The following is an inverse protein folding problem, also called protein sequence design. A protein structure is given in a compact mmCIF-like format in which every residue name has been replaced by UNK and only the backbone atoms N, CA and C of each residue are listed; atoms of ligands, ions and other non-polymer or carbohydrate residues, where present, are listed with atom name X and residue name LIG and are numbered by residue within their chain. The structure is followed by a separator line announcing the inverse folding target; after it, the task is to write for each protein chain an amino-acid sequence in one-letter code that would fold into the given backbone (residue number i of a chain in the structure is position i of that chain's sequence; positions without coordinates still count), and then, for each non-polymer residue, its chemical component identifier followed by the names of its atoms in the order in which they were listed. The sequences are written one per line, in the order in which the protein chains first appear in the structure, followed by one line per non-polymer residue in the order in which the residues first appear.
data_IF_005617150402
#
_entry.id   IF_005617150402
#
_cell.length_a   1.000
_cell.length_b   1.000
_cell.length_c   1.000
_cell.angle_alpha   90.00
_cell.angle_beta   90.00
_cell.angle_gamma   90.00
#
_symmetry.space_group_name_H-M   'P 1'
#
loop_
_entity.id
_entity.type
_entity.pdbx_description
1 polymer ?
#
# COMPACT_ATOMS: atom_id res chain seq x y z
N UNK A 1 -18.70 8.04 -7.46
CA UNK A 1 -17.64 9.08 -8.31
C UNK A 1 -16.16 9.03 -7.23
N UNK A 2 -16.56 10.19 -6.23
CA UNK A 2 -15.57 10.49 -4.93
C UNK A 2 -14.63 9.09 -4.71
N UNK A 3 -15.25 8.03 -4.04
CA UNK A 3 -14.79 6.97 -3.65
C UNK A 3 -13.78 6.23 -4.83
N UNK A 4 -13.98 6.14 -6.22
CA UNK A 4 -13.63 5.40 -7.14
C UNK A 4 -12.00 6.15 -7.26
N UNK A 5 -12.09 7.84 -7.55
CA UNK A 5 -11.20 8.48 -8.04
C UNK A 5 -10.30 8.11 -6.33
N UNK A 6 -10.91 8.34 -5.52
CA UNK A 6 -9.67 8.31 -3.92
C UNK A 6 -8.95 6.66 -4.21
N UNK A 7 -9.65 5.72 -4.30
CA UNK A 7 -9.35 4.32 -4.36
C UNK A 7 -8.50 4.61 -5.49
N UNK A 8 -8.28 4.75 -6.64
CA UNK A 8 -7.36 5.34 -7.76
C UNK A 8 -6.01 6.33 -7.56
N UNK A 9 -6.13 6.83 -6.99
CA UNK A 9 -5.05 7.51 -6.14
C UNK A 9 -4.91 8.88 -6.67
N UNK A 10 -6.70 9.25 -7.09
CA UNK A 10 -6.70 11.05 -7.64
C UNK A 10 -7.45 11.62 -7.01
N UNK A 11 -6.92 11.91 -5.82
CA UNK A 11 -7.47 12.80 -4.81
C UNK A 11 -7.81 14.18 -5.24
N UNK A 12 -6.97 14.74 -5.80
CA UNK A 12 -7.17 15.94 -6.32
C UNK A 12 -8.44 16.00 -7.32
N UNK A 13 -8.89 14.89 -8.06
CA UNK A 13 -10.10 14.70 -8.45
C UNK A 13 -11.23 14.84 -8.11
N UNK A 14 -11.35 14.04 -7.04
CA UNK A 14 -11.89 13.45 -6.18
C UNK A 14 -12.34 15.04 -5.48
N UNK A 15 -11.51 15.69 -4.42
CA UNK A 15 -12.27 17.31 -4.48
C UNK A 15 -12.46 18.10 -4.85
N UNK A 16 -12.23 18.22 -6.56
CA UNK A 16 -12.86 18.76 -7.63
C UNK A 16 -14.48 18.37 -7.41
N UNK A 17 -14.83 16.76 -7.52
CA UNK A 17 -15.82 16.30 -7.86
C UNK A 17 -16.93 16.56 -6.53
N UNK A 18 -16.22 16.53 -5.20
CA UNK A 18 -16.67 16.64 -4.28
C UNK A 18 -17.69 18.94 -4.12
N UNK A 19 -16.48 19.64 -4.79
CA UNK A 19 -16.68 20.93 -5.08
C UNK A 19 -18.20 21.19 -5.86
N UNK A 20 -17.92 20.42 -6.83
CA UNK A 20 -18.91 20.23 -7.20
C UNK A 20 -20.62 19.78 -7.05
N UNK A 21 -20.26 19.01 -7.01
CA UNK A 21 -21.30 17.95 -5.84
C UNK A 21 -22.10 19.28 -5.10
N UNK A 22 -21.07 19.90 -4.18
CA UNK A 22 -21.54 21.35 -3.22
C UNK A 22 -21.88 22.34 -3.84
N UNK A 23 -21.70 22.46 -4.86
CA UNK A 23 -21.78 23.90 -5.71
C UNK A 23 -23.48 23.64 -6.61
N UNK A 24 -23.77 22.13 -6.40
CA UNK A 24 -25.31 21.79 -7.06
C UNK A 24 -26.31 21.31 -6.27
N UNK A 25 -25.89 21.97 -5.11
CA UNK A 25 -26.60 21.82 -3.73
C UNK A 25 -26.62 20.21 -3.31
N UNK A 26 -25.79 19.16 -3.38
CA UNK A 26 -26.18 17.82 -3.07
C UNK A 26 -25.52 17.65 -2.15
N UNK A 27 -26.06 17.41 -1.16
CA UNK A 27 -25.54 17.03 0.59
C UNK A 27 -24.62 16.67 0.82
N UNK A 28 -23.64 16.26 1.35
CA UNK A 28 -22.62 14.81 1.54
C UNK A 28 -23.12 14.00 2.40
N UNK A 29 -22.89 12.82 2.72
CA UNK A 29 -23.30 11.91 3.76
C UNK A 29 -21.59 11.39 4.64
N UNK A 30 -21.67 10.71 5.48
CA UNK A 30 -20.72 10.25 6.19
C UNK A 30 -19.90 9.69 4.77
N UNK A 31 -20.11 8.23 4.21
CA UNK A 31 -19.76 7.81 3.04
C UNK A 31 -19.02 8.75 2.10
N UNK A 32 -19.42 9.53 1.84
CA UNK A 32 -19.12 10.77 0.54
C UNK A 32 -17.78 11.48 1.65
N UNK A 33 -17.63 11.47 2.82
CA UNK A 33 -16.89 12.23 3.55
C UNK A 33 -15.44 11.52 3.61
N UNK A 34 -15.57 10.37 4.15
CA UNK A 34 -14.65 8.76 4.35
C UNK A 34 -14.13 8.86 3.29
N UNK A 35 -14.85 8.76 1.76
CA UNK A 35 -14.01 8.60 0.40
C UNK A 35 -13.26 9.56 0.21
N UNK A 36 -13.77 10.91 0.48
CA UNK A 36 -12.70 12.13 -0.24
C UNK A 36 -11.64 11.95 1.42
N UNK A 37 -11.59 11.72 2.26
CA UNK A 37 -10.88 11.95 3.10
C UNK A 37 -9.38 10.82 2.93
N UNK A 38 -9.97 9.56 2.35
CA UNK A 38 -9.41 8.50 2.04
C UNK A 38 -8.07 9.21 0.63
N UNK A 39 -8.94 9.73 -0.58
CA UNK A 39 -8.56 10.45 -1.46
C UNK A 39 -7.42 10.97 -1.02
N UNK A 40 -7.48 12.50 -0.51
CA UNK A 40 -6.71 13.24 0.60
C UNK A 40 -5.54 12.61 0.99
N UNK A 41 -5.93 11.35 2.06
CA UNK A 41 -5.04 10.99 2.29
C UNK A 41 -4.15 10.25 1.53
N UNK A 42 -4.23 9.55 0.78
CA UNK A 42 -3.44 8.49 -0.61
C UNK A 42 -3.24 9.74 -1.80
N UNK A 43 -3.24 11.23 -1.27
CA UNK A 43 -2.52 12.57 -2.16
C UNK A 43 -1.87 13.42 -1.09
N UNK A 44 -1.30 13.38 -0.06
CA UNK A 44 -0.98 14.21 0.50
C UNK A 44 -2.03 15.36 0.67
N UNK A 45 -3.11 15.81 0.76
CA UNK A 45 -3.83 16.74 0.42
C UNK A 45 -4.44 16.87 1.99
N UNK A 46 -3.53 17.51 2.52
CA UNK A 46 -3.50 17.87 3.98
C UNK A 46 -4.61 18.98 4.55
N UNK A 47 -4.56 20.30 3.85
CA UNK A 47 -5.21 21.01 4.16
C UNK A 47 -6.75 20.65 3.53
N UNK A 48 -7.19 20.26 2.42
CA UNK A 48 -8.30 19.95 2.03
C UNK A 48 -8.72 18.99 3.04
N UNK A 49 -7.84 17.76 3.25
CA UNK A 49 -8.97 17.06 3.97
C UNK A 49 -8.92 17.14 5.77
N UNK A 50 -7.96 18.11 6.01
CA UNK A 50 -7.98 19.01 7.42
C UNK A 50 -9.33 19.70 7.13
N UNK A 51 -9.55 20.62 6.46
CA UNK A 51 -10.32 21.50 6.11
C UNK A 51 -12.04 20.23 6.27
N UNK A 52 -12.35 19.42 5.63
CA UNK A 52 -13.06 18.49 5.43
C UNK A 52 -13.50 18.15 6.81
N UNK A 53 -12.46 17.44 7.49
CA UNK A 53 -12.41 16.53 8.68
C UNK A 53 -13.45 17.54 9.82
N UNK A 54 -13.03 18.77 9.94
CA UNK A 54 -13.42 19.93 10.71
C UNK A 54 -14.59 20.75 11.03
N UNK A 55 -15.26 20.08 9.27
CA UNK A 55 -16.31 20.94 9.15
C UNK A 55 -17.67 20.15 9.08
N UNK A 56 -16.70 18.58 9.12
CA UNK A 56 -18.19 17.63 9.33
C UNK A 56 -19.39 17.90 10.24
N UNK A 57 -19.13 18.38 11.15
CA UNK A 57 -21.09 18.36 12.00
C UNK A 57 -20.98 19.83 11.86
N UNK A 58 -19.71 20.93 11.36
CA UNK A 58 -20.38 22.40 11.92
C UNK A 58 -21.28 22.66 10.29
N UNK A 59 -20.83 22.13 9.30
CA UNK A 59 -21.70 22.41 7.48
C UNK A 59 -22.14 21.29 6.98
N UNK A 60 -22.38 19.99 7.66
CA UNK A 60 -23.29 18.72 6.82
C UNK A 60 -23.35 18.29 8.23
N UNK A 61 -23.64 18.28 9.51
CA UNK A 61 -24.61 17.65 10.20
C UNK A 61 -23.75 16.45 10.86
N UNK A 62 -22.71 16.21 9.93
CA UNK A 62 -22.40 14.74 10.30
C UNK A 62 -21.29 14.26 11.53
N UNK A 63 -21.45 13.40 12.44
CA UNK A 63 -20.86 13.11 13.53
C UNK A 63 -19.73 12.39 12.70
N UNK A 64 -18.27 13.08 13.22
CA UNK A 64 -17.20 11.49 12.71
C UNK A 64 -17.29 10.33 13.33
N UNK A 65 -16.99 9.71 12.52
CA UNK A 65 -16.96 8.08 13.02
C UNK A 65 -15.47 7.64 13.32
N UNK A 66 -15.54 6.79 14.13
CA UNK A 66 -14.20 5.67 13.74
C UNK A 66 -13.31 5.61 12.43
N UNK A 67 -14.00 5.53 11.71
CA UNK A 67 -13.33 5.40 10.22
C UNK A 67 -12.88 7.06 9.34
N UNK A 68 -13.22 8.04 10.15
CA UNK A 68 -13.25 9.29 9.60
C UNK A 68 -12.07 9.87 10.40
N UNK A 69 -11.67 9.67 11.73
CA UNK A 69 -10.63 9.51 12.17
C UNK A 69 -9.78 9.11 11.87
N UNK A 70 -9.68 7.50 11.36
CA UNK A 70 -8.88 6.52 10.91
C UNK A 70 -7.90 7.02 9.95
N UNK A 71 -8.97 7.80 8.58
CA UNK A 71 -8.26 8.12 7.63
C UNK A 71 -7.92 9.99 7.52
N UNK A 72 -8.32 10.75 8.71
CA UNK A 72 -7.65 11.76 8.94
C UNK A 72 -6.48 11.47 9.43
N UNK A 73 -6.14 10.51 10.88
CA UNK A 73 -4.92 10.54 11.02
C UNK A 73 -4.07 9.80 10.21
N UNK A 74 -4.62 8.95 8.77
CA UNK A 74 -3.40 8.20 8.54
C UNK A 74 -2.92 9.54 7.40
N UNK A 75 -4.22 10.39 7.29
CA UNK A 75 -3.54 11.35 6.48
C UNK A 75 -2.34 12.57 6.96
N UNK A 76 -2.49 13.13 8.57
CA UNK A 76 -1.50 13.42 9.14
C UNK A 76 -0.11 12.67 9.29
N UNK A 77 -0.18 11.86 9.22
CA UNK A 77 0.55 10.51 9.48
C UNK A 77 1.77 10.48 8.41
N UNK A 78 0.78 10.57 7.45
CA UNK A 78 1.67 10.12 6.25
C UNK A 78 2.51 11.76 5.77
N UNK A 79 1.46 12.32 5.67
CA UNK A 79 2.47 14.22 5.54
C UNK A 79 3.47 14.37 6.89
N UNK A 80 3.69 13.38 7.94
CA UNK A 80 4.54 13.83 8.94
C UNK A 80 4.19 14.55 9.98
N UNK A 81 3.00 14.81 10.14
CA UNK A 81 2.72 15.50 11.71
C UNK A 81 2.21 14.76 12.43
N UNK A 82 3.44 14.05 13.04
CA UNK A 82 2.68 12.98 13.60
C UNK A 82 2.59 13.41 15.06
N UNK A 83 2.98 14.48 15.87
CA UNK A 83 2.39 14.72 16.78
C UNK A 83 0.97 15.14 17.08
N UNK A 84 0.52 15.89 15.92
CA UNK A 84 -1.01 16.14 14.99
C UNK A 84 -1.67 15.20 15.38
N UNK A 85 -1.57 14.22 14.57
CA UNK A 85 -2.34 12.72 14.24
C UNK A 85 -2.14 12.04 15.75
N UNK A 86 -1.28 12.10 16.69
CA UNK A 86 -1.38 11.54 18.14
C UNK A 86 -1.98 12.35 19.15
N UNK A 87 -2.39 13.72 18.67
CA UNK A 87 -3.03 14.71 19.59
C UNK A 87 -4.89 14.55 19.46
N UNK A 88 -4.74 14.13 17.66
CA UNK A 88 -5.86 13.65 16.97
C UNK A 88 -6.58 12.34 18.04
N UNK A 89 -5.70 10.95 17.96
CA UNK A 89 -5.92 10.06 18.57
C UNK A 89 -6.40 9.82 20.27
N UNK A 90 -5.67 10.88 21.03
CA UNK A 90 -6.23 11.03 22.36
C UNK A 90 -7.27 12.05 22.50
N UNK A 91 -7.83 13.09 21.72
CA UNK A 91 -9.36 13.66 21.71
C UNK A 91 -10.61 12.91 20.60
N UNK A 92 -10.47 11.44 20.44
CA UNK A 92 -11.24 10.88 19.73
C UNK A 92 -12.44 10.36 20.92
N UNK A 93 -13.67 10.91 20.94
CA UNK A 93 -14.89 10.66 21.72
C UNK A 93 -15.11 9.11 21.87
N UNK A 94 -14.52 8.01 20.73
CA UNK A 94 -14.49 6.69 21.50
C UNK A 94 -13.13 6.30 21.68
N UNK A 95 -13.20 4.95 21.88
CA UNK A 95 -11.41 4.47 21.78
C UNK A 95 -11.12 4.11 20.44
N UNK A 96 -9.53 4.69 20.37
CA UNK A 96 -9.07 4.17 19.47
C UNK A 96 -8.76 2.56 19.01
N UNK A 97 -9.20 1.91 17.86
CA UNK A 97 -8.98 0.56 17.21
C UNK A 97 -7.53 0.15 17.09
N UNK A 98 -7.61 -0.90 16.91
CA UNK A 98 -6.11 -1.44 16.22
C UNK A 98 -5.75 -1.04 15.05
N UNK A 99 -6.55 -0.45 13.81
CA UNK A 99 -6.07 -0.01 12.79
C UNK A 99 -5.85 1.41 13.11
N UNK A 100 -6.08 2.61 14.04
CA UNK A 100 -5.78 3.55 14.06
C UNK A 100 -4.11 3.44 14.43
N UNK A 101 -4.02 2.66 15.59
CA UNK A 101 -2.93 2.85 16.27
C UNK A 101 -1.54 1.71 15.16
N UNK A 102 -2.28 1.36 14.35
CA UNK A 102 -1.15 0.73 13.33
C UNK A 102 -0.78 1.36 12.22
N UNK A 103 -1.38 2.31 12.15
CA UNK A 103 -1.65 3.69 11.10
C UNK A 103 -0.82 4.39 11.44
N UNK A 104 -1.01 4.89 12.70
CA UNK A 104 0.01 5.99 13.29
C UNK A 104 1.52 5.39 13.63
N UNK A 105 1.69 4.09 14.01
CA UNK A 105 2.97 3.64 13.78
C UNK A 105 3.52 3.03 12.26
N UNK A 106 2.83 3.30 11.60
CA UNK A 106 3.02 3.14 9.85
C UNK A 106 3.67 4.02 9.80
N UNK A 107 3.06 5.56 9.75
CA UNK A 107 3.93 7.10 9.76
C UNK A 107 5.04 7.05 10.90
N UNK A 108 4.60 6.62 12.11
CA UNK A 108 6.07 6.92 12.73
C UNK A 108 8.07 6.00 12.27
N UNK A 109 7.16 4.62 11.43
CA UNK A 109 8.23 4.22 10.42
C UNK A 109 8.62 4.91 9.39
N UNK A 110 7.71 5.67 8.60
CA UNK A 110 7.83 6.39 7.06
C UNK A 110 8.89 7.57 7.51
N UNK A 111 8.68 8.14 8.39
CA UNK A 111 9.58 9.47 9.09
C UNK A 111 10.18 9.41 10.44
N UNK A 112 10.76 7.47 10.03
CA UNK A 112 11.52 7.39 11.21
C UNK A 112 11.46 7.99 12.86
N UNK A 113 10.51 8.08 12.95
CA UNK A 113 9.90 8.53 14.73
C UNK A 113 10.07 7.86 15.16
N UNK A 114 11.24 7.50 16.34
CA UNK A 114 11.66 6.58 17.28
C UNK A 114 11.21 6.92 18.52
N UNK A 115 10.48 8.04 18.52
CA UNK A 115 10.41 8.46 20.08
C UNK A 115 8.85 8.39 19.76
N UNK A 116 7.97 8.59 19.10
CA UNK A 116 6.75 8.02 19.01
C UNK A 116 6.34 6.45 18.81
N UNK A 117 7.21 6.11 18.23
CA UNK A 117 6.86 4.72 17.35
C UNK A 117 7.20 3.91 18.58
N UNK A 118 7.80 3.71 19.51
CA UNK A 118 7.94 2.72 20.73
C UNK A 118 7.16 2.54 21.82
N UNK A 119 6.91 3.77 21.71
CA UNK A 119 5.04 3.80 23.13
C UNK A 119 4.06 3.05 22.23
N UNK A 120 4.00 3.39 21.22
CA UNK A 120 2.54 3.17 19.76
C UNK A 120 2.94 1.48 19.83
N UNK A 121 4.05 1.02 19.49
CA UNK A 121 4.76 -0.51 19.35
C UNK A 121 4.15 -0.65 20.98
N UNK A 122 4.38 -0.17 21.87
CA UNK A 122 4.44 -1.63 23.19
C UNK A 122 2.51 -1.47 23.17
N UNK A 123 2.19 -0.44 23.04
CA UNK A 123 0.15 0.00 23.30
C UNK A 123 0.00 -1.36 22.50
N UNK A 124 -0.05 -1.59 21.23
CA UNK A 124 -0.43 -2.08 20.21
C UNK A 124 -0.04 -3.86 20.79
N UNK A 125 1.31 -4.17 21.39
CA UNK A 125 1.69 -5.49 21.78
C UNK A 125 0.11 -5.88 23.15
N UNK A 126 0.44 -4.53 24.04
CA UNK A 126 -0.64 -4.75 25.13
C UNK A 126 -2.05 -5.21 24.45
N UNK A 127 -2.58 -4.35 23.28
CA UNK A 127 -3.90 -4.79 22.73
C UNK A 127 -4.18 -6.21 22.36
N UNK A 128 -2.96 -6.46 21.47
CA UNK A 128 -3.14 -7.88 20.73
C UNK A 128 -3.13 -8.92 21.43
N UNK A 129 -3.95 -9.22 22.90
CA UNK A 129 -3.47 -10.31 23.59
C UNK A 129 -4.69 -11.83 22.67
N UNK A 130 -5.18 -11.22 21.52
CA UNK A 130 -6.06 -11.85 20.72
C UNK A 130 -5.31 -12.72 19.69
N UNK A 131 -3.93 -12.26 19.57
CA UNK A 131 -2.87 -13.02 18.37
C UNK A 131 -3.18 -13.00 16.95
N UNK A 132 -3.42 -11.62 16.30
CA UNK A 132 -3.17 -11.07 14.73
C UNK A 132 -1.91 -11.16 14.64
N UNK A 133 -1.46 -12.07 13.62
CA UNK A 133 -0.13 -12.16 13.23
C UNK A 133 0.27 -10.64 12.79
N UNK A 134 -0.65 -10.26 11.69
CA UNK A 134 -0.74 -8.60 11.53
C UNK A 134 0.35 -7.43 12.33
N UNK A 135 -0.31 -7.61 13.47
CA UNK A 135 0.17 -6.88 14.58
C UNK A 135 1.56 -6.96 14.37
N UNK A 136 1.91 -8.41 14.80
CA UNK A 136 3.41 -8.84 14.90
C UNK A 136 4.33 -8.17 14.20
N UNK A 137 3.72 -8.29 12.74
CA UNK A 137 4.67 -8.07 11.35
C UNK A 137 4.98 -6.72 11.08
N UNK A 138 4.33 -6.23 11.73
CA UNK A 138 4.34 -4.61 11.34
C UNK A 138 5.59 -4.25 12.85
N UNK A 139 4.85 -4.75 14.03
CA UNK A 139 5.74 -4.54 14.61
C UNK A 139 7.18 -5.11 14.79
N UNK A 140 7.12 -6.29 14.01
CA UNK A 140 8.73 -7.10 13.84
C UNK A 140 9.34 -5.79 12.57
N UNK A 141 8.51 -5.57 11.61
CA UNK A 141 9.11 -4.53 10.62
C UNK A 141 9.88 -2.95 10.94
N UNK A 142 8.56 -2.85 12.30
CA UNK A 142 9.45 -1.59 12.93
C UNK A 142 10.77 -1.05 13.40
N UNK A 143 10.61 -2.52 14.28
CA UNK A 143 11.81 -3.20 14.88
C UNK A 143 13.08 -3.38 14.02
N UNK A 144 13.02 -3.90 12.77
CA UNK A 144 13.78 -4.29 11.82
C UNK A 144 14.46 -2.76 11.56
N UNK A 145 13.57 -1.55 11.17
CA UNK A 145 13.77 -0.43 10.91
C UNK A 145 14.51 0.34 11.76
N UNK A 146 14.23 -0.03 13.06
CA UNK A 146 15.04 0.26 14.29
C UNK A 146 16.47 -0.41 14.52
N UNK A 147 16.90 -1.65 13.94
CA UNK A 147 18.53 -1.66 13.86
C UNK A 147 17.95 -3.05 15.26
N UNK A 148 16.64 -3.04 15.98
CA UNK A 148 16.69 -3.95 16.96
C UNK A 148 16.46 -5.42 16.45
N UNK A 149 17.49 -5.99 15.94
CA UNK A 149 17.48 -7.31 15.44
C UNK A 149 17.30 -8.66 16.77
N UNK A 150 17.31 -8.64 17.86
CA UNK A 150 17.25 -9.65 18.71
C UNK A 150 15.48 -9.44 19.04
N UNK A 151 14.99 -8.64 18.87
CA UNK A 151 13.75 -8.05 18.87
C UNK A 151 12.50 -8.46 17.35
N UNK A 152 13.54 -8.43 16.18
CA UNK A 152 13.01 -9.04 15.64
C UNK A 152 13.02 -10.32 15.68
N UNK A 153 14.14 -11.12 15.53
CA UNK A 153 14.38 -12.51 16.19
C UNK A 153 12.87 -12.97 17.23
N UNK A 154 12.82 -12.60 17.93
CA UNK A 154 11.83 -12.74 18.81
C UNK A 154 10.16 -13.19 18.30
N UNK A 155 10.38 -11.89 17.71
CA UNK A 155 8.80 -11.40 17.21
C UNK A 155 8.53 -12.28 15.85
N UNK A 156 9.93 -12.89 14.66
CA UNK A 156 9.74 -13.61 13.67
C UNK A 156 9.56 -15.19 13.90
N UNK A 157 10.04 -15.47 15.68
CA UNK A 157 9.40 -16.89 16.29
C UNK A 157 8.16 -17.04 16.35
N UNK A 158 7.61 -16.41 17.09
CA UNK A 158 6.49 -16.21 17.72
C UNK A 158 5.43 -15.82 16.36
N UNK A 159 5.90 -15.42 15.35
CA UNK A 159 5.19 -15.09 14.03
C UNK A 159 5.17 -16.85 13.23
N UNK A 160 5.82 -17.16 13.02
CA UNK A 160 6.77 -18.59 12.45
C UNK A 160 5.53 -19.58 13.35
N UNK A 161 6.06 -20.04 14.84
CA UNK A 161 5.01 -20.32 15.38
C UNK A 161 3.17 -20.22 14.29
N UNK A 162 2.63 -19.57 14.29
CA UNK A 162 1.60 -19.30 13.84
C UNK A 162 1.32 -19.00 12.47
N UNK A 163 2.51 -19.40 11.55
CA UNK A 163 2.46 -19.68 10.15
C UNK A 163 1.98 -20.74 9.68
N UNK A 164 1.14 -20.92 10.23
CA UNK A 164 0.03 -21.97 9.18
C UNK A 164 -0.84 -21.54 8.63
N UNK A 165 -1.33 -19.95 9.57
CA UNK A 165 -2.56 -19.50 9.04
C UNK A 165 -2.52 -18.26 8.26
N UNK A 166 -1.45 -17.85 7.73
CA UNK A 166 -1.63 -16.80 7.14
C UNK A 166 -0.74 -17.06 5.62
N UNK A 167 -2.20 -16.41 4.67
CA UNK A 167 -1.89 -16.54 3.07
C UNK A 167 -0.71 -15.87 2.51
N UNK A 168 -0.21 -16.51 1.83
CA UNK A 168 1.39 -16.14 1.29
C UNK A 168 0.84 -15.10 0.44
N UNK A 169 1.60 -14.17 0.01
CA UNK A 169 1.91 -12.91 -1.04
C UNK A 169 1.41 -13.74 -1.95
N UNK A 170 0.60 -13.55 -3.24
CA UNK A 170 0.03 -13.44 -4.43
C UNK A 170 -0.45 -12.88 -5.07
N UNK A 171 -0.70 -12.67 -7.02
CA UNK A 171 -1.02 -12.32 -7.58
C UNK A 171 -1.63 -12.53 -8.41
N UNK A 172 -2.63 -11.88 -9.48
CA UNK A 172 -3.55 -12.58 -10.25
C UNK A 172 -3.51 -11.80 -11.28
N UNK A 173 -3.67 -12.41 -12.38
CA UNK A 173 -3.87 -11.67 -14.08
C UNK A 173 -5.54 -12.52 -14.21
N UNK A 174 -6.67 -11.74 -15.11
CA UNK A 174 -7.06 -12.32 -15.92
C UNK A 174 -6.96 -12.34 -17.43
N UNK A 175 -6.69 -12.99 -18.30
CA UNK A 175 -6.67 -13.38 -19.73
C UNK A 175 -6.95 -14.02 -20.65
N UNK A 176 -7.97 -13.73 -21.01
CA UNK A 176 -9.36 -14.47 -22.11
C UNK A 176 -10.39 -14.96 -21.45
N UNK A 177 -10.61 -14.69 -20.22
CA UNK A 177 -11.50 -15.32 -19.24
C UNK A 177 -10.76 -16.24 -17.90
N UNK A 178 -9.25 -16.58 -18.04
CA UNK A 178 -8.78 -17.49 -17.74
C UNK A 178 -8.15 -16.61 -16.07
N UNK A 179 -8.28 -16.90 -14.98
CA UNK A 179 -7.25 -16.77 -14.07
C UNK A 179 -6.06 -17.31 -14.00
N UNK A 180 -4.85 -16.34 -14.07
CA UNK A 180 -4.04 -17.14 -13.79
C UNK A 180 -3.10 -16.13 -12.28
N UNK A 181 -2.55 -16.78 -11.12
CA UNK A 181 -2.26 -16.71 -10.22
C UNK A 181 -0.79 -17.18 -10.43
N UNK A 182 -0.11 -16.25 -9.38
CA UNK A 182 1.37 -16.11 -9.15
C UNK A 182 1.63 -15.82 -8.20
N UNK A 183 2.79 -16.81 -7.30
CA UNK A 183 3.39 -16.45 -5.90
C UNK A 183 5.04 -16.98 -5.98
N UNK A 184 5.66 -16.22 -5.08
CA UNK A 184 7.04 -16.39 -4.83
C UNK A 184 7.21 -17.52 -4.86
N UNK A 185 8.33 -17.87 -5.85
CA UNK A 185 9.00 -19.16 -6.21
C UNK A 185 8.09 -20.05 -6.53
N UNK A 186 6.80 -19.71 -7.25
CA UNK A 186 6.23 -20.14 -8.19
C UNK A 186 7.04 -21.57 -9.07
N UNK A 187 5.98 -22.77 -8.78
CA UNK A 187 6.46 -24.01 -10.04
C UNK A 187 5.21 -24.18 -10.62
N UNK A 188 3.48 -23.80 -9.95
CA UNK A 188 2.84 -24.42 -10.32
C UNK A 188 2.52 -24.32 -11.35
N UNK A 189 2.56 -22.92 -12.13
CA UNK A 189 1.91 -22.63 -13.41
C UNK A 189 2.93 -23.00 -14.72
N UNK A 190 2.01 -24.05 -15.74
CA UNK A 190 2.88 -24.74 -16.74
C UNK A 190 3.15 -24.29 -17.34
N UNK A 191 3.42 -23.02 -17.60
CA UNK A 191 4.57 -22.15 -18.59
C UNK A 191 5.26 -21.10 -18.05
N UNK A 192 5.90 -21.53 -16.48
CA UNK A 192 6.57 -20.71 -15.29
C UNK A 192 8.22 -20.80 -15.80
N UNK A 193 8.75 -21.82 -16.86
CA UNK A 193 9.86 -21.69 -17.25
C UNK A 193 10.21 -20.25 -18.46
N UNK A 194 8.64 -20.61 -19.33
CA UNK A 194 8.94 -19.26 -20.18
C UNK A 194 8.52 -17.84 -19.57
N UNK A 195 7.82 -18.15 -18.62
CA UNK A 195 7.35 -16.72 -18.07
C UNK A 195 8.49 -15.86 -16.96
N UNK A 196 9.53 -16.83 -16.42
CA UNK A 196 10.74 -16.27 -16.08
C UNK A 196 11.61 -16.05 -17.57
N UNK A 197 12.27 -16.55 -18.25
CA UNK A 197 12.73 -15.99 -18.99
C UNK A 197 12.27 -14.84 -19.69
N UNK A 198 10.90 -14.41 -19.61
CA UNK A 198 10.65 -13.13 -20.10
C UNK A 198 10.11 -12.00 -19.11
N UNK A 199 10.55 -12.81 -17.99
CA UNK A 199 10.81 -11.60 -16.69
C UNK A 199 11.99 -11.16 -16.82
N UNK A 200 12.93 -12.09 -16.96
CA UNK A 200 14.57 -11.92 -17.31
C UNK A 200 14.93 -10.64 -18.03
N UNK A 201 14.52 -10.51 -19.52
CA UNK A 201 14.22 -9.66 -20.38
C UNK A 201 13.43 -8.87 -20.17
N UNK A 202 12.45 -8.49 -19.42
CA UNK A 202 11.58 -7.16 -18.73
C UNK A 202 12.15 -6.82 -18.24
N UNK A 203 13.13 -7.35 -17.03
CA UNK A 203 14.13 -6.50 -15.81
C UNK A 203 15.16 -5.90 -17.00
N UNK A 204 15.60 -6.82 -17.53
CA UNK A 204 16.64 -6.22 -18.09
C UNK A 204 16.31 -4.62 -19.00
N UNK A 205 15.36 -4.60 -19.45
CA UNK A 205 14.98 -3.83 -20.78
C UNK A 205 14.36 -2.46 -19.30
N UNK A 206 13.89 -2.97 -18.01
CA UNK A 206 13.46 -1.78 -17.33
C UNK A 206 14.85 -1.49 -16.69
N UNK A 207 16.32 -2.16 -16.67
CA UNK A 207 17.22 -1.33 -16.17
C UNK A 207 17.05 -0.17 -17.48
N UNK A 208 16.88 -0.15 -18.56
CA UNK A 208 17.95 0.37 -19.65
C UNK A 208 17.29 1.96 -19.37
N UNK A 209 15.54 1.57 -18.73
CA UNK A 209 14.35 2.75 -18.45
C UNK A 209 14.50 3.49 -17.08
N UNK A 210 15.94 2.90 -15.97
CA UNK A 210 16.53 3.50 -14.74
C UNK A 210 15.59 2.68 -13.92
N UNK A 211 15.47 1.52 -13.81
CA UNK A 211 15.06 0.24 -12.57
C UNK A 211 16.14 0.08 -12.29
N UNK A 212 16.29 0.29 -10.83
CA UNK A 212 17.13 -0.04 -9.86
C UNK A 212 16.55 -0.93 -9.12
N UNK A 213 17.02 -2.74 -9.07
CA UNK A 213 16.58 -3.10 -7.99
C UNK A 213 16.67 -2.99 -6.79
N UNK A 214 15.77 -2.66 -5.61
CA UNK A 214 15.60 -1.99 -4.20
C UNK A 214 15.49 -3.62 -3.56
N UNK A 215 17.47 -3.60 -2.84
CA UNK A 215 16.58 -4.97 -2.14
C UNK A 215 16.98 -4.80 -0.50
N UNK A 216 16.71 -3.06 0.30
CA UNK A 216 17.17 -2.85 1.12
C UNK A 216 15.75 -3.49 2.09
N UNK A 217 14.78 -4.47 1.63
CA UNK A 217 13.52 -4.84 2.66
C UNK A 217 13.59 -6.28 2.29
N UNK A 218 14.91 -6.84 1.79
CA UNK A 218 14.72 -8.03 2.33
C UNK A 218 15.98 -8.46 3.31
N UNK A 219 15.41 -9.86 4.01
CA UNK A 219 16.14 -10.33 5.38
C UNK A 219 17.24 -9.88 5.13
N UNK A 220 18.52 -9.51 6.57
CA UNK A 220 19.64 -8.65 5.93
C UNK A 220 20.56 -10.71 6.22
N UNK A 221 19.92 -11.89 6.68
CA UNK A 221 20.70 -13.00 6.62
C UNK A 221 20.31 -13.83 5.49
N UNK A 222 20.26 -13.19 4.42
CA UNK A 222 20.53 -13.59 2.66
C UNK A 222 21.44 -12.45 1.99
N UNK A 223 22.58 -13.48 1.54
CA UNK A 223 23.07 -12.91 0.24
C UNK A 223 22.35 -12.06 -0.33
N UNK A 224 23.74 -10.80 -0.51
CA UNK A 224 23.23 -10.14 -1.39
C UNK A 224 22.40 -10.27 -2.64
N UNK A 225 23.22 -11.60 -3.27
CA UNK A 225 22.54 -12.62 -4.77
C UNK A 225 20.62 -13.19 -4.23
N UNK A 226 20.92 -13.64 -2.82
CA UNK A 226 19.70 -14.14 -2.58
C UNK A 226 18.83 -13.19 -2.61
N UNK A 227 19.23 -12.16 -2.45
CA UNK A 227 17.82 -10.64 -1.45
C UNK A 227 17.12 -10.49 -2.97
N UNK A 228 18.70 -9.99 -4.17
CA UNK A 228 18.50 -10.06 -5.62
C UNK A 228 17.23 -10.87 -6.38
N UNK A 229 17.53 -12.29 -6.10
CA UNK A 229 16.85 -13.35 -6.00
C UNK A 229 15.31 -13.41 -5.74
N UNK A 230 15.06 -12.93 -4.32
CA UNK A 230 13.97 -13.04 -3.74
C UNK A 230 12.79 -11.55 -4.38
N UNK A 231 13.70 -10.63 -4.61
CA UNK A 231 13.04 -8.92 -5.23
C UNK A 231 12.78 -9.07 -6.51
N UNK A 232 13.58 -9.92 -7.52
CA UNK A 232 12.89 -9.96 -8.83
C UNK A 232 11.62 -11.46 -9.02
N UNK A 233 11.66 -12.14 -7.97
CA UNK A 233 10.69 -13.08 -8.62
C UNK A 233 9.22 -12.79 -7.57
N UNK A 234 9.08 -11.28 -7.40
CA UNK A 234 8.05 -11.12 -6.87
C UNK A 234 6.78 -11.23 -7.59
N UNK A 235 5.53 -12.03 -7.15
CA UNK A 235 4.32 -12.57 -8.49
C UNK A 235 4.19 -11.40 -8.99
N UNK A 236 4.00 -9.81 -8.39
CA UNK A 236 3.64 -8.99 -9.83
C UNK A 236 4.25 -8.86 -11.03
N UNK A 237 5.73 -8.88 -10.52
CA UNK A 237 6.64 -9.17 -11.74
C UNK A 237 6.46 -10.26 -12.62
N UNK A 238 6.11 -11.26 -11.91
CA UNK A 238 5.64 -12.56 -12.82
C UNK A 238 4.62 -12.68 -13.80
N UNK A 239 3.03 -11.98 -12.94
CA UNK A 239 1.97 -11.66 -13.55
C UNK A 239 2.15 -10.52 -14.80
N UNK A 240 3.12 -9.51 -14.66
CA UNK A 240 3.29 -8.76 -15.63
C UNK A 240 4.26 -8.91 -16.96
N UNK A 241 5.19 -10.24 -16.59
CA UNK A 241 5.88 -10.58 -17.37
C UNK A 241 4.94 -11.49 -18.68
N UNK A 242 3.82 -12.05 -17.79
CA UNK A 242 2.95 -13.08 -18.29
C UNK A 242 1.73 -12.33 -19.21
N UNK A 243 1.45 -11.30 -18.66
CA UNK A 243 0.55 -10.60 -19.10
C UNK A 243 1.32 -9.88 -20.53
N UNK A 244 2.35 -9.38 -20.33
CA UNK A 244 2.99 -9.03 -21.74
C UNK A 244 3.41 -9.81 -22.76
N UNK A 245 3.21 -11.42 -22.56
CA UNK A 245 3.39 -12.36 -23.28
C UNK A 245 2.16 -12.96 -23.87
N UNK A 246 0.71 -12.77 -23.25
CA UNK A 246 -0.28 -13.16 -23.42
C UNK A 246 -1.37 -12.40 -24.14
N UNK A 247 -1.21 -10.92 -24.41
CA UNK A 247 -2.01 -9.58 -25.06
C UNK A 247 -1.15 -8.86 -25.73
N UNK A 248 -1.75 -8.46 -26.79
CA UNK A 248 -1.61 -7.75 -27.76
C UNK A 248 -0.83 -6.45 -27.42
N UNK A 249 0.44 -6.04 -27.97
CA UNK A 249 0.63 -4.53 -27.93
C UNK A 249 -0.23 -3.36 -27.50
N UNK A 250 -0.68 -2.57 -26.87
CA UNK A 250 -1.43 -1.46 -26.54
C UNK A 250 -2.25 -1.66 -25.58
N UNK A 251 -3.29 -2.97 -25.79
CA UNK A 251 -3.73 -3.62 -24.52
C UNK A 251 -3.52 -3.23 -22.92
N UNK A 252 -4.16 -3.06 -22.36
CA UNK A 252 -4.05 -2.47 -20.74
C UNK A 252 -3.58 -4.24 -19.72
N UNK A 253 -2.89 -3.94 -19.03
CA UNK A 253 -2.77 -5.43 -17.92
C UNK A 253 -3.03 -4.86 -16.93
N UNK A 254 -4.10 -5.97 -16.41
CA UNK A 254 -4.91 -5.30 -14.99
C UNK A 254 -3.84 -6.83 -13.72
N UNK A 255 -3.49 -6.27 -12.98
CA UNK A 255 -2.87 -7.42 -11.78
C UNK A 255 -4.08 -6.90 -11.11
N UNK A 256 -4.39 -8.15 -9.87
CA UNK A 256 -4.76 -7.64 -8.66
C UNK A 256 -3.47 -8.54 -7.44
N UNK A 257 -3.51 -8.02 -6.08
CA UNK A 257 -2.69 -8.75 -5.30
C UNK A 257 -3.09 -8.83 -3.91
N UNK A 258 -3.14 -9.42 -3.07
CA UNK A 258 -3.45 -9.60 -1.55
C UNK A 258 -3.15 -8.60 -0.95
N UNK A 259 -1.57 -8.17 -1.04
CA UNK A 259 -0.71 -7.70 -0.13
C UNK A 259 -0.28 -5.78 -0.86
N UNK A 260 -0.22 -4.91 0.09
CA UNK A 260 0.74 -3.71 -0.41
C UNK A 260 1.51 -4.07 -1.40
N UNK A 261 1.18 -3.06 -2.43
CA UNK A 261 3.27 -3.27 -3.27
C UNK A 261 3.86 -2.46 -2.49
N UNK A 262 5.24 -2.79 -3.11
CA UNK A 262 6.39 -2.84 -2.36
C UNK A 262 7.01 -1.56 -3.17
N UNK A 263 8.47 -0.63 -2.59
CA UNK A 263 8.98 0.20 -3.39
C UNK A 263 9.44 -0.36 -4.54
N UNK A 264 9.96 -1.63 -4.81
CA UNK A 264 11.00 -1.88 -5.66
C UNK A 264 9.49 -2.35 -6.46
N UNK A 265 8.65 -3.04 -6.26
CA UNK A 265 7.52 -3.53 -7.73
C UNK A 265 6.94 -2.03 -8.01
N UNK A 266 6.65 -1.24 -6.88
CA UNK A 266 6.30 -0.14 -8.01
C UNK A 266 7.21 0.67 -8.93
N UNK A 267 8.31 0.93 -8.29
CA UNK A 267 9.64 0.94 -9.42
C UNK A 267 9.57 0.36 -10.70
N UNK A 268 9.59 -1.14 -10.65
CA UNK A 268 9.73 -1.66 -11.50
C UNK A 268 8.22 -1.57 -12.45
N UNK A 269 7.20 -1.59 -12.05
CA UNK A 269 5.85 -1.12 -13.00
C UNK A 269 5.91 0.10 -13.67
N UNK A 270 6.63 1.18 -12.69
CA UNK A 270 7.14 2.27 -13.72
C UNK A 270 7.86 2.32 -14.75
N UNK A 271 9.17 1.59 -15.07
CA UNK A 271 9.59 1.63 -15.82
C UNK A 271 9.89 0.47 -16.91
N UNK A 272 8.94 -0.63 -16.50
CA UNK A 272 8.21 -1.21 -17.39
C UNK A 272 7.05 -0.64 -18.24
N UNK A 273 6.23 0.13 -17.73
CA UNK A 273 5.14 0.87 -18.40
C UNK A 273 5.62 1.66 -19.67
N UNK A 274 6.66 1.99 -19.18
CA UNK A 274 7.92 3.15 -19.88
C UNK A 274 8.64 2.37 -21.09
N UNK A 275 9.03 1.65 -20.51
CA UNK A 275 9.96 0.71 -22.10
C UNK A 275 8.98 0.19 -22.71
N UNK A 276 7.88 -1.01 -22.36
CA UNK A 276 6.81 -1.38 -23.06
C UNK A 276 5.95 -0.70 -23.60
N UNK A 277 5.80 0.64 -23.47
CA UNK A 277 4.63 1.56 -23.87
C UNK A 277 3.09 1.35 -23.55
N UNK A 278 2.91 0.51 -22.20
CA UNK A 278 2.12 -0.43 -21.70
C UNK A 278 1.39 0.17 -20.52
N UNK A 279 -0.10 0.90 -20.73
CA UNK A 279 -0.74 0.85 -19.23
C UNK A 279 -1.18 -0.38 -18.49
N UNK A 280 -0.48 -0.49 -16.95
CA UNK A 280 -0.42 -1.35 -16.06
C UNK A 280 -1.51 -0.98 -14.80
N UNK A 281 -2.26 -1.79 -14.84
CA UNK A 281 -3.33 -1.27 -13.57
C UNK A 281 -3.46 -2.50 -12.81
N UNK A 282 -3.06 -2.02 -11.48
CA UNK A 282 -2.48 -2.96 -10.18
C UNK A 282 -3.37 -2.58 -8.99
N UNK A 283 -4.53 -3.54 -8.70
CA UNK A 283 -5.33 -3.26 -7.37
C UNK A 283 -4.23 -4.24 -6.26
N UNK A 284 -3.67 -3.26 -5.58
CA UNK A 284 -3.13 -3.83 -3.94
C UNK A 284 -4.52 -3.84 -3.01
N UNK A 285 -4.16 -4.21 -1.85
CA UNK A 285 -4.69 -4.42 -0.75
C UNK A 285 -5.66 -2.51 -0.32
N UNK A 286 -5.59 -1.50 -0.57
CA UNK A 286 -5.63 -0.90 -0.07
C UNK A 286 -6.28 0.16 -1.31
N UNK A 287 -5.55 0.13 -2.38
CA UNK A 287 -5.69 1.00 -3.41
C UNK A 287 -5.46 0.38 -5.37
N UNK A 288 -5.91 1.56 -6.75
CA UNK A 288 -5.17 0.78 -7.55
C UNK A 288 -4.36 1.53 -7.96
N UNK A 289 -2.80 1.72 -8.28
CA UNK A 289 -1.83 2.07 -9.02
C UNK A 289 -2.21 1.74 -10.78
N UNK A 290 -2.33 2.92 -11.28
CA UNK A 290 -2.65 3.46 -12.59
C UNK A 290 -0.75 3.46 -13.19
N UNK A 291 0.39 2.81 -13.62
CA UNK A 291 1.21 2.85 -14.63
C UNK A 291 1.38 3.25 -15.57
N UNK A 292 1.57 4.68 -16.27
CA UNK A 292 1.78 4.95 -18.01
C UNK A 292 2.78 5.35 -17.76
N UNK A 293 3.77 5.52 -19.06
CA UNK A 293 4.71 5.91 -19.38
C UNK A 293 5.97 6.43 -18.30
N UNK A 294 6.19 5.82 -16.96
CA UNK A 294 7.42 6.24 -15.94
C UNK A 294 6.84 6.32 -14.88
N UNK A 295 5.18 6.70 -14.75
CA UNK A 295 4.72 7.44 -14.07
C UNK A 295 3.56 6.68 -13.34
N UNK A 296 2.94 6.68 -12.03
CA UNK A 296 1.81 6.17 -11.41
C UNK A 296 0.95 7.07 -10.96
N UNK A 297 -0.31 6.37 -11.13
CA UNK A 297 -1.27 7.54 -10.49
C UNK A 297 -1.56 8.12 -8.98
N UNK A 298 -0.56 7.52 -8.28
CA UNK A 298 -0.36 8.22 -6.58
C UNK A 298 0.55 8.80 -6.46
N UNK A 299 1.50 9.51 -7.63
CA UNK A 299 2.47 10.04 -7.29
C UNK A 299 3.84 9.65 -6.46
N UNK A 300 3.71 9.02 -6.62
CA UNK A 300 4.72 8.08 -5.46
C UNK A 300 4.32 8.43 -4.08
N UNK A 301 3.02 8.90 -3.58
CA UNK A 301 2.50 9.13 -2.38
C UNK A 301 1.36 7.77 -2.09
N UNK A 302 2.42 6.41 -2.13
CA UNK A 302 1.41 5.55 -1.53
C UNK A 302 1.56 4.53 -0.38
#
# INVERSE_FOLDING_TARGET
MINGLSIHGRGKDAVQVFSQMLMENVMPNGITILGLLNGCSHSGLVEEGSSVFLRMESSWGITPKIEHYGCYIDLLGRAGHLEKAYEVVKSMPMQPDIVIWRSLLSACKIHRDVKLGEPIARHIELLDHNGHTEGKVLLSNLNASLGKWERVAELRHLIGEKRNQSSPGHSWIEVNGVINEFRVADRSHPRIAQIREKLGEVLKRAQLGGYISNISQVSFDLSEEDKEQAVTNHSEKLAVAFGLMSTEPGTSIRIVKNLRTCDDCHSAMKAISKVYNRELIIRDRSRFHTFKEGTCSCNDYW
#
